data_IF_440618101390
#
_entry.id   IF_440618101390
#
_cell.length_a   1.000
_cell.length_b   1.000
_cell.length_c   1.000
_cell.angle_alpha   90.00
_cell.angle_beta   90.00
_cell.angle_gamma   90.00
#
_symmetry.space_group_name_H-M   'P 1'
#
loop_
_entity.id
_entity.type
_entity.pdbx_description
1 polymer ?
#
# COMPACT_ATOMS: atom_id res chain seq x y z
N UNK A 1 8.27 8.52 -31.24
CA UNK A 1 7.40 8.49 -29.75
C UNK A 1 6.85 7.76 -29.83
N UNK A 2 6.59 7.13 -29.14
CA UNK A 2 5.14 6.29 -28.71
C UNK A 2 3.97 7.47 -29.36
N UNK A 3 3.28 6.73 -30.06
CA UNK A 3 1.99 7.39 -31.03
C UNK A 3 0.67 5.99 -29.86
N UNK A 4 -0.62 7.29 -29.87
CA UNK A 4 -1.82 6.64 -29.38
C UNK A 4 -2.59 5.63 -30.36
N UNK A 5 -2.98 4.24 -29.88
CA UNK A 5 -3.32 3.95 -30.95
C UNK A 5 -5.38 4.51 -30.73
N UNK A 6 -5.68 4.99 -30.21
CA UNK A 6 -7.09 6.19 -29.96
C UNK A 6 -6.78 7.39 -30.90
N UNK A 7 -8.17 6.95 -31.76
CA UNK A 7 -8.84 8.50 -32.88
C UNK A 7 -8.53 9.53 -32.02
N UNK A 8 -8.03 10.95 -32.91
CA UNK A 8 -8.25 11.81 -32.07
C UNK A 8 -9.81 12.58 -31.10
N UNK A 9 -10.92 12.06 -31.76
CA UNK A 9 -12.02 11.74 -30.55
C UNK A 9 -12.04 10.98 -29.20
N UNK A 10 -11.44 9.58 -29.64
CA UNK A 10 -11.43 9.14 -28.27
C UNK A 10 -10.27 9.85 -27.63
N UNK A 11 -9.09 10.76 -27.91
CA UNK A 11 -7.88 11.00 -27.28
C UNK A 11 -8.76 12.68 -26.73
N UNK A 12 -9.40 13.09 -27.14
CA UNK A 12 -10.24 14.54 -26.72
C UNK A 12 -11.20 13.88 -25.85
N UNK A 13 -12.12 12.82 -25.74
CA UNK A 13 -12.98 12.02 -25.22
C UNK A 13 -12.03 11.99 -23.47
N UNK A 14 -11.19 11.17 -23.69
CA UNK A 14 -10.74 10.83 -22.60
C UNK A 14 -9.58 11.85 -21.39
N UNK A 15 -9.84 12.70 -22.14
CA UNK A 15 -8.88 14.16 -21.79
C UNK A 15 -10.12 14.97 -20.74
N UNK A 16 -11.28 14.69 -21.47
CA UNK A 16 -12.67 15.72 -21.22
C UNK A 16 -12.74 14.59 -19.53
N UNK A 17 -13.01 13.60 -19.73
CA UNK A 17 -13.83 12.47 -18.91
C UNK A 17 -12.60 12.26 -17.46
N UNK A 18 -10.94 12.40 -17.88
CA UNK A 18 -10.05 12.79 -16.97
C UNK A 18 -9.90 13.86 -16.17
N UNK A 19 -10.60 15.20 -16.43
CA UNK A 19 -10.30 16.57 -16.49
C UNK A 19 -11.57 16.34 -15.28
N UNK A 20 -12.62 15.97 -15.85
CA UNK A 20 -13.79 15.84 -14.89
C UNK A 20 -13.95 14.76 -13.59
N UNK A 21 -13.16 13.96 -13.73
CA UNK A 21 -12.29 13.06 -12.23
C UNK A 21 -11.37 14.35 -11.51
N UNK A 22 -10.39 14.60 -12.15
CA UNK A 22 -9.67 16.01 -11.26
C UNK A 22 -10.70 17.06 -10.46
N UNK A 23 -11.20 18.04 -11.39
CA UNK A 23 -11.79 19.03 -11.08
C UNK A 23 -13.24 18.81 -10.34
N UNK A 24 -14.45 17.66 -10.54
CA UNK A 24 -15.42 17.44 -10.30
C UNK A 24 -15.24 16.64 -8.69
N UNK A 25 -14.47 14.96 -9.55
CA UNK A 25 -14.95 14.11 -8.57
C UNK A 25 -13.32 14.79 -7.46
N UNK A 26 -12.94 15.53 -7.34
CA UNK A 26 -11.72 15.47 -6.16
C UNK A 26 -10.36 14.51 -6.81
N UNK A 27 -10.42 13.81 -7.49
CA UNK A 27 -9.43 12.76 -7.89
C UNK A 27 -10.22 11.16 -7.94
N UNK A 28 -11.79 11.12 -7.25
CA UNK A 28 -12.23 9.88 -6.91
C UNK A 28 -12.24 9.35 -7.95
N UNK A 29 -11.34 8.39 -8.11
CA UNK A 29 -11.05 6.91 -9.42
C UNK A 29 -12.60 5.82 -9.40
N UNK A 30 -13.46 6.09 -10.18
CA UNK A 30 -14.46 4.79 -10.23
C UNK A 30 -13.97 3.59 -10.25
N UNK A 31 -14.36 2.03 -9.64
CA UNK A 31 -13.95 1.37 -10.13
C UNK A 31 -13.91 0.66 -11.29
N UNK A 32 -14.95 0.97 -12.42
CA UNK A 32 -14.51 0.85 -13.84
C UNK A 32 -13.49 1.05 -14.41
N UNK A 33 -12.83 2.07 -13.79
CA UNK A 33 -11.49 3.03 -14.29
C UNK A 33 -10.28 2.54 -13.38
N UNK A 34 -10.10 2.21 -11.75
CA UNK A 34 -9.42 1.96 -11.33
C UNK A 34 -8.44 0.81 -11.57
N UNK A 35 -8.49 -0.08 -11.77
CA UNK A 35 -8.06 -0.97 -12.41
C UNK A 35 -6.65 -0.81 -13.21
N UNK A 36 -7.45 -0.03 -14.40
CA UNK A 36 -6.53 0.47 -15.46
C UNK A 36 -5.67 1.56 -15.15
N UNK A 37 -6.04 2.15 -14.01
CA UNK A 37 -5.26 3.58 -13.89
C UNK A 37 -3.88 3.08 -13.00
N UNK A 38 -4.22 1.90 -12.55
CA UNK A 38 -3.31 1.57 -11.48
C UNK A 38 -1.96 0.49 -12.72
N UNK A 39 -2.47 0.12 -13.84
CA UNK A 39 -1.31 -0.27 -14.80
C UNK A 39 -1.44 0.45 -16.16
N UNK A 40 -1.46 1.96 -15.73
CA UNK A 40 -0.99 2.88 -16.61
C UNK A 40 0.39 3.98 -15.82
N UNK A 41 0.20 3.94 -14.90
CA UNK A 41 0.97 5.23 -13.54
C UNK A 41 1.58 3.94 -12.28
N UNK A 42 2.54 4.67 -12.05
CA UNK A 42 3.12 4.45 -11.39
C UNK A 42 2.49 4.82 -10.06
N UNK A 43 1.95 4.11 -9.06
CA UNK A 43 1.30 4.75 -7.84
C UNK A 43 1.93 4.23 -6.65
N UNK A 44 1.93 5.22 -5.68
CA UNK A 44 2.19 5.13 -4.33
C UNK A 44 1.33 4.14 -3.59
N UNK A 45 1.74 3.43 -3.38
CA UNK A 45 0.69 2.50 -1.78
C UNK A 45 1.36 2.57 -0.74
N UNK A 46 0.87 2.88 0.65
CA UNK A 46 1.37 3.03 2.22
C UNK A 46 1.02 1.22 2.35
N UNK A 47 2.36 0.95 2.98
CA UNK A 47 2.21 -0.91 3.89
C UNK A 47 2.30 -0.25 5.15
N UNK A 48 1.22 -0.27 5.87
CA UNK A 48 1.22 0.13 7.35
C UNK A 48 1.48 -0.69 7.96
N UNK A 49 3.37 -1.17 8.67
CA UNK A 49 3.95 -1.74 9.59
C UNK A 49 3.56 -1.34 10.68
N UNK A 50 2.88 -2.12 11.15
CA UNK A 50 2.03 -1.82 12.92
C UNK A 50 3.00 -2.86 13.86
N UNK A 51 3.72 -2.39 14.62
CA UNK A 51 4.80 -2.32 15.57
C UNK A 51 4.40 -2.46 17.09
N UNK A 52 4.65 -3.38 17.98
CA UNK A 52 4.41 -3.56 19.64
C UNK A 52 6.36 -3.11 20.34
N UNK A 53 5.94 -3.00 21.43
CA UNK A 53 7.18 -2.56 22.00
C UNK A 53 7.63 -4.28 22.59
N UNK A 54 6.75 -4.86 22.30
CA UNK A 54 7.12 -6.61 22.22
C UNK A 54 7.77 -7.38 21.31
N UNK A 55 8.13 -6.08 20.20
CA UNK A 55 8.75 -6.49 18.75
C UNK A 55 8.04 -7.78 17.77
N UNK A 56 6.56 -7.98 17.82
CA UNK A 56 5.71 -8.11 17.29
C UNK A 56 5.52 -6.93 16.30
N UNK A 57 4.84 -7.85 15.24
CA UNK A 57 4.21 -6.80 14.28
C UNK A 57 3.15 -7.44 13.77
N UNK A 58 2.15 -6.36 13.39
CA UNK A 58 0.61 -7.02 12.80
C UNK A 58 0.12 -7.79 11.35
N UNK A 59 -0.23 -8.64 11.05
CA UNK A 59 -0.71 -8.82 9.76
C UNK A 59 -2.34 -8.92 10.09
N UNK A 60 -2.84 -8.43 8.89
CA UNK A 60 -3.77 -8.67 8.68
C UNK A 60 -3.97 -10.09 7.18
N UNK A 61 -5.24 -11.11 7.66
CA UNK A 61 -5.02 -12.50 6.48
C UNK A 61 -6.32 -12.02 5.52
N UNK A 62 -6.12 -11.95 3.90
CA UNK A 62 -7.20 -11.95 2.88
C UNK A 62 -7.46 -13.02 2.61
N UNK A 63 -8.89 -13.57 1.89
CA UNK A 63 -9.26 -14.32 1.19
C UNK A 63 -10.09 -13.83 -0.30
N UNK A 64 -9.30 -12.62 -0.54
CA UNK A 64 -9.30 -12.54 -1.73
C UNK A 64 -8.67 -12.49 -3.39
N UNK A 65 -8.36 -11.93 -3.82
CA UNK A 65 -7.33 -11.85 -5.12
C UNK A 65 -5.88 -12.19 -4.70
N UNK A 66 -6.21 -12.16 -3.10
CA UNK A 66 -4.67 -12.79 -2.52
C UNK A 66 -5.33 -13.39 -1.42
N UNK A 67 -4.28 -14.47 -1.15
CA UNK A 67 -4.90 -15.37 0.00
C UNK A 67 -3.80 -15.17 0.96
N UNK A 68 -3.89 -15.34 2.16
CA UNK A 68 -2.76 -15.41 2.82
C UNK A 68 -2.39 -14.15 3.89
N UNK A 69 -2.22 -14.24 4.67
CA UNK A 69 -1.44 -13.02 5.93
C UNK A 69 -0.90 -11.75 4.80
N UNK A 70 -0.60 -10.67 4.98
CA UNK A 70 -0.41 -9.42 4.96
C UNK A 70 0.04 -8.03 5.75
N UNK A 71 0.98 -7.11 5.27
CA UNK A 71 1.07 -5.78 5.94
C UNK A 71 -0.70 -5.40 5.36
N UNK A 72 -1.45 -4.58 6.38
CA UNK A 72 -2.03 -3.94 6.02
C UNK A 72 -1.91 -3.00 5.17
N UNK A 73 -2.80 -2.31 4.01
CA UNK A 73 -2.69 -1.26 3.47
C UNK A 73 -3.29 -0.76 2.09
N UNK A 74 -2.85 -0.34 1.35
CA UNK A 74 -3.11 0.26 -0.21
C UNK A 74 -2.89 1.42 -0.64
N UNK A 75 -3.25 1.92 -1.82
CA UNK A 75 -3.02 3.18 -2.48
C UNK A 75 -3.37 3.89 -2.00
N UNK A 76 -2.69 4.98 -1.99
CA UNK A 76 -2.69 6.92 -1.33
C UNK A 76 -3.62 7.31 -2.65
N UNK A 77 -4.80 7.85 -1.68
CA UNK A 77 -5.77 9.11 -2.70
C UNK A 77 -5.00 10.04 -2.88
N UNK A 78 -5.49 11.15 -4.21
CA UNK A 78 -4.47 12.23 -4.40
C UNK A 78 -4.96 13.14 -2.73
N UNK A 79 -3.72 13.77 -3.17
CA UNK A 79 -3.76 14.70 -1.78
C UNK A 79 -3.91 14.07 -0.42
N UNK A 80 -3.17 12.98 -0.03
CA UNK A 80 -3.57 12.22 1.03
C UNK A 80 -2.34 12.77 1.59
N UNK A 81 -1.35 13.24 2.95
CA UNK A 81 -0.51 12.77 3.49
C UNK A 81 -0.49 11.35 3.72
N UNK A 82 1.20 10.72 3.91
CA UNK A 82 1.11 9.28 4.52
C UNK A 82 0.29 9.09 5.58
N UNK A 83 0.48 9.92 7.11
CA UNK A 83 -0.74 10.12 8.19
C UNK A 83 -2.14 9.78 7.74
N UNK A 84 -2.41 11.09 6.46
CA UNK A 84 -4.26 10.42 6.33
C UNK A 84 -3.92 8.99 5.43
N UNK A 85 -2.96 8.67 5.16
CA UNK A 85 -3.47 7.27 4.02
C UNK A 85 -2.98 6.25 4.95
N UNK A 86 -2.20 6.57 6.20
CA UNK A 86 -1.94 4.96 6.93
C UNK A 86 -3.27 4.99 8.17
N UNK A 87 -3.74 6.32 8.65
CA UNK A 87 -5.03 6.21 9.20
C UNK A 87 -6.34 5.72 8.63
N UNK A 88 -6.38 6.13 7.31
CA UNK A 88 -7.47 5.76 6.64
C UNK A 88 -7.76 4.48 6.37
N UNK A 89 -6.10 3.36 6.39
CA UNK A 89 -6.66 1.93 6.31
C UNK A 89 -6.69 1.27 7.23
N UNK A 90 -6.12 1.92 8.30
CA UNK A 90 -6.27 0.52 9.45
C UNK A 90 -7.46 1.17 10.18
N UNK A 91 -8.03 2.13 9.85
CA UNK A 91 -9.73 2.45 10.47
C UNK A 91 -10.36 1.84 9.57
N UNK A 92 -9.92 1.47 7.58
CA UNK A 92 -10.82 0.92 6.97
C UNK A 92 -10.96 -0.57 7.48
N UNK A 93 -10.07 -1.07 7.76
CA UNK A 93 -9.57 -2.57 8.29
C UNK A 93 -9.99 -3.07 9.80
N UNK A 94 -10.77 -1.43 10.27
CA UNK A 94 -11.06 -1.94 11.56
C UNK A 94 -9.72 -2.51 12.39
N UNK A 95 -8.37 -1.68 12.01
CA UNK A 95 -7.60 -2.34 13.72
C UNK A 95 -7.36 -1.31 14.27
N UNK A 96 -7.35 0.17 14.38
CA UNK A 96 -7.32 1.29 15.17
C UNK A 96 -7.79 2.60 14.64
N UNK A 97 -8.29 3.27 15.76
CA UNK A 97 -8.30 4.51 15.50
C UNK A 97 -7.54 5.56 14.47
N UNK A 98 -6.42 5.20 14.38
CA UNK A 98 -4.96 5.79 13.56
C UNK A 98 -3.45 5.22 14.04
N UNK A 99 -2.61 5.92 13.51
CA UNK A 99 -1.53 5.22 13.37
C UNK A 99 -0.40 6.99 14.17
N UNK A 100 0.63 6.38 14.87
CA UNK A 100 1.66 7.27 15.11
C UNK A 100 3.27 6.74 14.95
N UNK A 101 3.98 7.75 15.14
CA UNK A 101 5.53 7.71 14.79
C UNK A 101 5.52 6.52 13.97
N UNK A 102 5.30 7.48 12.71
CA UNK A 102 5.43 6.92 11.88
C UNK A 102 7.07 7.15 11.28
N UNK A 103 7.31 6.19 10.47
CA UNK A 103 9.11 6.17 10.25
C UNK A 103 8.93 5.01 8.88
N UNK A 104 9.50 6.19 7.61
CA UNK A 104 9.32 5.03 6.11
C UNK A 104 10.60 4.23 6.37
N UNK A 105 10.45 2.90 6.39
CA UNK A 105 11.55 1.97 6.56
C UNK A 105 12.35 1.44 5.26
N UNK A 106 11.33 1.54 4.06
CA UNK A 106 11.64 1.05 2.66
C UNK A 106 10.98 1.37 2.04
N UNK A 107 11.29 1.23 0.75
CA UNK A 107 10.72 1.43 -1.06
C UNK A 107 10.72 0.36 -1.37
N UNK A 108 9.70 0.29 -2.61
CA UNK A 108 9.54 -1.18 -3.40
C UNK A 108 9.04 -0.83 -4.91
N UNK A 109 9.61 -0.29 -5.79
CA UNK A 109 8.95 -0.26 -7.26
C UNK A 109 8.40 -1.39 -7.22
N UNK A 110 7.45 -1.71 -8.33
CA UNK A 110 6.88 -3.20 -8.83
C UNK A 110 6.77 -2.78 -10.16
N UNK A 111 7.84 -3.30 -10.74
CA UNK A 111 8.36 -3.46 -12.62
C UNK A 111 6.66 -4.00 -13.21
N UNK A 112 7.05 -4.19 -14.78
CA UNK A 112 6.07 -4.94 -14.94
C UNK A 112 5.65 -6.10 -15.21
N UNK A 113 4.30 -6.43 -14.69
CA UNK A 113 4.12 -7.79 -14.60
C UNK A 113 4.32 -8.54 -13.09
N UNK A 114 5.24 -8.00 -12.28
CA UNK A 114 6.21 -8.15 -11.00
C UNK A 114 4.45 -8.19 -10.10
N UNK A 115 3.79 -7.37 -9.92
CA UNK A 115 2.45 -7.35 -9.32
C UNK A 115 1.02 -7.20 -10.07
N UNK A 116 0.07 -8.22 -9.87
CA UNK A 116 -1.16 -8.45 -10.43
C UNK A 116 -2.36 -7.01 -10.59
N UNK A 117 -1.67 -5.92 -9.48
CA UNK A 117 -2.14 -5.02 -10.09
C UNK A 117 -1.58 -3.62 -10.98
N UNK A 118 -0.46 -4.09 -11.11
CA UNK A 118 -0.01 -3.25 -12.01
C UNK A 118 1.54 -2.66 -11.71
N UNK A 119 1.84 -1.33 -11.42
CA UNK A 119 2.83 -0.06 -10.87
C UNK A 119 2.98 0.14 -9.82
N UNK A 120 2.68 -0.57 -8.50
CA UNK A 120 2.70 0.70 -7.14
C UNK A 120 3.83 0.52 -6.91
N UNK A 121 4.43 1.48 -6.13
CA UNK A 121 5.30 2.08 -5.38
C UNK A 121 4.77 2.06 -3.83
N UNK A 122 5.92 0.74 -3.42
CA UNK A 122 4.89 0.22 -2.14
C UNK A 122 5.87 1.18 -1.08
N UNK A 123 5.86 2.34 -0.09
CA UNK A 123 6.22 2.56 0.76
C UNK A 123 6.09 2.09 2.09
N UNK A 124 7.11 1.55 2.94
CA UNK A 124 7.11 0.54 4.15
C UNK A 124 6.89 1.35 4.98
N UNK A 125 5.87 1.85 6.11
CA UNK A 125 6.04 2.89 6.54
C UNK A 125 5.68 1.74 8.62
N UNK A 126 6.98 1.88 9.33
CA UNK A 126 6.77 1.21 10.64
C UNK A 126 5.69 2.53 11.79
N UNK A 127 4.76 2.36 12.30
CA UNK A 127 4.29 2.96 13.00
C UNK A 127 3.76 2.04 14.17
N UNK A 128 2.84 2.85 15.16
CA UNK A 128 2.18 2.52 16.64
C UNK A 128 0.78 2.34 16.15
N UNK A 129 0.19 1.74 16.53
CA UNK A 129 -1.91 1.72 16.71
C UNK A 129 -1.71 2.89 17.92
N UNK A 130 -2.56 3.97 17.61
CA UNK A 130 -2.99 4.69 18.49
C UNK A 130 -4.11 4.60 19.83
N UNK A 131 -4.97 3.19 19.46
CA UNK A 131 -5.94 2.38 20.11
C UNK A 131 -5.28 1.00 20.56
N UNK A 132 -6.19 0.32 21.38
CA UNK A 132 -5.96 -0.94 21.52
C UNK A 132 -6.16 -1.97 20.00
N UNK A 133 -5.25 -2.62 19.86
CA UNK A 133 -5.58 -3.77 19.09
C UNK A 133 -6.20 -5.09 19.48
N UNK A 134 -7.68 -5.30 19.14
CA UNK A 134 -7.61 -6.44 19.55
C UNK A 134 -7.38 -7.56 18.20
N UNK A 135 -6.60 -8.61 18.72
CA UNK A 135 -6.65 -9.53 17.76
C UNK A 135 -7.88 -10.29 17.28
N UNK A 136 -8.20 -10.72 16.10
CA UNK A 136 -9.21 -11.57 15.39
C UNK A 136 -8.43 -13.06 14.82
N UNK A 137 -9.42 -13.41 14.06
CA UNK A 137 -8.95 -14.69 13.17
C UNK A 137 -7.70 -14.27 11.66
N UNK A 138 -8.42 -13.02 11.82
CA UNK A 138 -8.07 -12.24 9.94
C UNK A 138 -6.73 -11.27 10.77
N UNK A 139 -6.82 -11.01 12.12
CA UNK A 139 -5.74 -9.62 12.18
C UNK A 139 -5.10 -10.46 13.37
N UNK A 140 -3.66 -10.83 13.50
CA UNK A 140 -3.17 -10.95 14.25
C UNK A 140 -1.23 -10.76 14.68
N UNK A 141 -0.96 -10.53 15.65
CA UNK A 141 0.77 -10.38 16.20
C UNK A 141 1.21 -10.93 15.83
N UNK A 142 2.43 -11.48 15.10
CA UNK A 142 3.28 -12.57 15.08
C UNK A 142 4.92 -11.59 15.72
N UNK A 143 5.69 -13.02 15.58
CA UNK A 143 7.26 -12.49 16.41
C UNK A 143 7.82 -13.15 15.15
N UNK A 144 7.14 -13.73 14.08
CA UNK A 144 7.97 -14.56 12.70
C UNK A 144 6.88 -14.34 11.83
N UNK A 145 7.75 -14.67 10.42
CA UNK A 145 6.81 -14.82 9.80
C UNK A 145 5.78 -16.12 9.59
N UNK A 146 4.56 -16.00 9.60
CA UNK A 146 3.72 -17.33 9.58
C UNK A 146 4.18 -17.94 7.85
N UNK A 147 3.30 -19.30 7.45
CA UNK A 147 4.19 -19.79 6.71
C UNK A 147 3.00 -19.83 5.31
N UNK A 148 2.00 -18.79 5.77
CA UNK A 148 0.86 -18.21 4.70
C UNK A 148 1.55 -16.83 4.45
N UNK A 149 2.08 -15.96 4.43
CA UNK A 149 2.47 -14.85 3.98
C UNK A 149 2.36 -14.90 2.65
N UNK A 150 2.08 -13.73 2.24
CA UNK A 150 1.75 -13.61 0.33
C UNK A 150 3.15 -13.18 -0.31
N UNK A 151 3.35 -13.80 -1.22
CA UNK A 151 4.71 -13.33 -1.86
C UNK A 151 4.76 -12.38 -2.06
N UNK A 152 4.43 -11.09 -2.12
CA UNK A 152 4.45 -9.58 -2.42
C UNK A 152 5.50 -9.44 -0.99
N UNK A 153 4.88 -9.93 0.03
CA UNK A 153 5.15 -9.31 1.20
C UNK A 153 6.74 -9.76 1.66
N UNK A 154 6.70 -11.09 1.60
CA UNK A 154 8.17 -11.46 1.90
C UNK A 154 8.65 -12.64 0.22
N UNK A 155 10.00 -12.04 0.08
CA UNK A 155 10.73 -11.36 1.10
C UNK A 155 11.06 -9.82 1.19
N UNK A 156 9.73 -8.86 0.16
CA UNK A 156 9.90 -7.65 -0.11
C UNK A 156 10.01 -6.98 1.20
N UNK A 157 8.91 -6.75 2.06
CA UNK A 157 8.32 -6.37 2.77
C UNK A 157 9.11 -6.12 4.36
N UNK A 158 8.82 -7.43 4.71
CA UNK A 158 9.05 -7.60 6.03
C UNK A 158 10.43 -8.39 6.00
N UNK A 159 11.21 -8.21 5.10
CA UNK A 159 12.83 -7.70 5.05
C UNK A 159 13.30 -6.74 5.70
N UNK A 160 12.86 -5.70 5.06
CA UNK A 160 12.86 -4.36 5.91
C UNK A 160 12.38 -4.23 7.36
N UNK A 161 11.56 -4.18 8.10
CA UNK A 161 11.48 -4.63 8.65
C UNK A 161 12.68 -5.53 9.71
N UNK A 162 12.66 -6.51 9.20
CA UNK A 162 13.40 -7.42 10.18
C UNK A 162 15.03 -6.65 9.76
N UNK A 163 15.59 -5.89 9.13
CA UNK A 163 16.53 -5.39 9.39
C UNK A 163 16.77 -3.85 10.59
N UNK A 164 15.75 -3.38 9.84
CA UNK A 164 15.19 -1.81 10.58
C UNK A 164 14.99 -2.27 12.01
N UNK A 165 14.35 -3.03 12.59
CA UNK A 165 14.15 -3.80 13.62
C UNK A 165 15.33 -4.49 14.62
N UNK A 166 16.31 -4.94 13.89
CA UNK A 166 17.94 -5.24 14.53
C UNK A 166 18.65 -4.00 14.24
N UNK A 167 18.40 -2.69 14.35
CA UNK A 167 19.10 -1.50 14.02
C UNK A 167 19.75 -1.28 12.91
N UNK A 168 19.69 -2.33 12.21
CA UNK A 168 20.59 -2.05 10.69
C UNK A 168 19.81 -1.14 10.08
N UNK A 169 20.14 0.57 9.95
CA UNK A 169 19.36 1.78 9.37
C UNK A 169 20.41 1.70 7.96
N UNK A 170 20.52 1.03 7.53
CA UNK A 170 20.94 1.22 5.72
C UNK A 170 19.53 1.73 5.44
N UNK A 171 20.02 3.04 5.21
CA UNK A 171 19.04 3.52 4.17
C UNK A 171 18.65 2.78 3.18
N UNK A 172 17.53 2.53 2.63
CA UNK A 172 17.71 2.12 1.92
C UNK A 172 17.79 2.33 0.23
N UNK A 173 18.68 1.90 -0.37
CA UNK A 173 19.47 2.62 -1.84
C UNK A 173 18.47 2.70 -2.70
N UNK A 174 17.95 4.05 -3.21
CA UNK A 174 17.27 3.85 -4.50
C UNK A 174 18.00 3.52 -5.08
N UNK A 175 18.05 2.43 -5.99
CA UNK A 175 18.27 1.62 -7.44
C UNK A 175 17.30 2.11 -8.24
#
# INVERSE_FOLDING_TARGET
>A
MPSSSLSPEEQAELGHLLAVVVEQDKGFIPDSAYRFIHKLVPWPAVEVLIYDDGGRFLLSHRDDDFKGWHIPGGYMKPGQSYQDACDYHVRKEGIADGVSSLELIGTHTWLHREHPFGYPISLIIACRATSEVTERDDLKWFTENPPDVIPQNVPRYLAYFQKWFKGDRESAAIL
#
